data_IF_383588195650
#
_entry.id   IF_383588195650
#
_cell.length_a   1.000
_cell.length_b   1.000
_cell.length_c   1.000
_cell.angle_alpha   90.00
_cell.angle_beta   90.00
_cell.angle_gamma   90.00
#
_symmetry.space_group_name_H-M   'P 1'
#
loop_
_entity.id
_entity.type
_entity.pdbx_description
1 polymer ?
#
# COMPACT_ATOMS: atom_id res chain seq x y z
N UNK A 1 -14.30 -1.36 -2.31
CA UNK A 1 -12.97 -0.81 -2.32
C UNK A 1 -12.53 -1.07 -3.81
N UNK A 2 -12.21 0.26 -4.36
CA UNK A 2 -11.36 -0.02 -5.29
C UNK A 2 -9.53 -0.77 -5.52
N UNK A 3 -9.12 -1.71 -6.61
CA UNK A 3 -7.92 -1.92 -6.56
C UNK A 3 -7.02 -0.22 -6.76
N UNK A 4 -5.92 -0.24 -6.20
CA UNK A 4 -5.00 0.80 -5.79
C UNK A 4 -5.41 1.77 -5.13
N UNK A 5 -6.87 1.57 -4.32
CA UNK A 5 -7.22 2.64 -3.62
C UNK A 5 -6.37 2.85 -2.27
N UNK A 6 -5.42 4.11 -1.67
CA UNK A 6 -4.98 4.35 -0.73
C UNK A 6 -5.68 4.70 0.53
N UNK A 7 -5.94 4.08 1.43
CA UNK A 7 -6.51 4.20 3.10
C UNK A 7 -5.37 4.79 3.81
N UNK A 8 -6.50 5.76 4.99
CA UNK A 8 -5.70 5.88 5.89
C UNK A 8 -5.24 4.65 6.90
N UNK A 9 -4.34 4.28 7.33
CA UNK A 9 -3.77 2.99 8.62
C UNK A 9 -4.69 4.23 10.29
N UNK A 10 -5.05 3.39 10.61
CA UNK A 10 -6.27 3.71 11.73
C UNK A 10 -5.29 3.14 13.14
N UNK A 11 -4.14 2.48 12.85
CA UNK A 11 -3.64 1.66 14.16
C UNK A 11 -3.00 3.01 14.78
N UNK A 12 -3.06 3.19 15.73
CA UNK A 12 -2.51 4.68 16.23
C UNK A 12 -0.80 4.22 16.58
N UNK A 13 -0.50 3.13 16.78
CA UNK A 13 0.66 2.36 17.31
C UNK A 13 1.65 2.58 16.37
N UNK A 14 0.99 2.43 14.20
CA UNK A 14 1.96 2.15 13.72
C UNK A 14 1.76 4.06 12.22
N UNK A 15 0.47 4.46 12.51
CA UNK A 15 0.47 5.74 11.54
C UNK A 15 1.50 6.61 11.54
N UNK A 16 2.10 7.27 12.08
CA UNK A 16 3.25 8.15 11.98
C UNK A 16 4.21 7.44 11.48
N UNK A 17 4.67 6.43 11.07
CA UNK A 17 5.41 5.74 10.39
C UNK A 17 4.84 5.13 9.15
N UNK A 18 3.67 4.23 9.35
CA UNK A 18 2.55 3.99 8.27
C UNK A 18 1.44 4.20 7.89
N UNK A 19 1.71 5.96 7.21
CA UNK A 19 -0.22 6.72 7.12
C UNK A 19 -0.64 5.77 6.44
N UNK A 20 -0.08 5.22 5.48
CA UNK A 20 -1.62 4.81 4.52
C UNK A 20 -1.23 3.18 4.69
N UNK A 21 -2.33 2.52 4.04
CA UNK A 21 -2.49 1.15 3.18
C UNK A 21 -2.88 1.10 1.87
N UNK A 22 -1.97 0.53 0.67
CA UNK A 22 -2.71 0.44 -0.51
C UNK A 22 -3.06 -0.64 -0.46
N UNK A 23 -4.59 -0.64 -0.92
CA UNK A 23 -5.06 -2.04 -1.31
C UNK A 23 -4.44 -2.48 -2.89
N UNK A 24 -4.37 -3.59 -3.09
CA UNK A 24 -3.85 -4.42 -4.38
C UNK A 24 -4.71 -5.46 -4.37
N UNK A 25 -5.51 -5.95 -3.33
CA UNK A 25 -6.39 -7.20 -4.39
C UNK A 25 -7.27 -6.67 -5.65
N UNK A 26 -7.53 -7.32 -6.27
CA UNK A 26 -8.33 -7.53 -7.79
C UNK A 26 -9.60 -7.22 -7.03
N UNK A 27 -10.49 -6.42 -7.54
CA UNK A 27 -11.62 -5.81 -8.10
C UNK A 27 -12.36 -7.52 -8.10
N UNK A 28 -12.02 -8.43 -8.87
CA UNK A 28 -12.77 -9.81 -9.15
C UNK A 28 -13.40 -10.55 -8.19
N UNK A 29 -12.71 -9.83 -6.95
CA UNK A 29 -12.97 -10.78 -5.50
C UNK A 29 -13.53 -9.86 -4.16
N UNK A 30 -14.15 -8.94 -4.34
CA UNK A 30 -14.44 -7.44 -3.67
C UNK A 30 -15.41 -8.55 -2.46
N UNK A 31 -16.14 -9.93 -2.72
CA UNK A 31 -17.13 -10.14 -1.74
C UNK A 31 -16.52 -10.44 -0.80
N UNK A 32 -15.33 -10.93 -0.44
CA UNK A 32 -14.32 -11.33 0.77
C UNK A 32 -14.49 -10.28 1.81
N UNK A 33 -14.47 -10.84 3.14
CA UNK A 33 -14.51 -9.64 4.21
C UNK A 33 -13.29 -9.54 4.54
N UNK A 34 -12.30 -9.46 3.75
CA UNK A 34 -11.20 -9.07 4.18
C UNK A 34 -10.24 -8.27 2.67
N UNK A 35 -9.59 -7.66 2.81
CA UNK A 35 -8.68 -6.96 1.26
C UNK A 35 -6.83 -7.26 1.75
N UNK A 36 -6.36 -7.27 0.74
CA UNK A 36 -4.76 -7.64 0.66
C UNK A 36 -4.62 -6.08 0.38
N UNK A 37 -3.71 -5.78 1.57
CA UNK A 37 -2.67 -4.49 1.34
C UNK A 37 -1.60 -4.63 1.42
N UNK A 38 -0.61 -3.34 1.00
CA UNK A 38 0.57 -3.58 1.22
C UNK A 38 0.77 -1.88 2.22
N UNK A 39 1.44 -1.98 2.87
CA UNK A 39 1.78 -0.89 3.99
C UNK A 39 2.64 0.18 3.08
N UNK A 40 2.03 1.77 3.05
CA UNK A 40 3.12 2.84 2.42
C UNK A 40 3.56 3.62 3.90
N UNK A 41 5.04 3.54 3.65
CA UNK A 41 5.79 4.12 5.12
C UNK A 41 6.04 5.38 4.65
N UNK A 42 6.51 6.32 5.32
CA UNK A 42 7.13 7.33 4.94
C UNK A 42 8.31 7.17 4.59
N UNK A 43 9.02 7.82 3.88
CA UNK A 43 10.36 7.76 3.65
C UNK A 43 11.66 8.44 4.44
N UNK A 44 11.17 9.04 5.74
CA UNK A 44 11.88 8.77 6.81
C UNK A 44 12.10 7.60 7.42
N UNK A 45 10.78 7.29 7.57
CA UNK A 45 10.93 5.82 8.32
C UNK A 45 11.54 4.89 7.49
N UNK A 46 11.70 4.79 6.70
CA UNK A 46 12.67 3.80 5.90
C UNK A 46 14.31 4.03 6.03
N UNK A 47 14.86 4.73 6.26
CA UNK A 47 16.15 5.46 6.77
C UNK A 47 16.98 5.28 5.36
N UNK A 48 16.17 5.17 4.26
CA UNK A 48 17.41 4.66 3.13
C UNK A 48 17.39 3.35 2.73
N UNK A 49 16.65 2.29 3.49
CA UNK A 49 16.56 0.71 3.79
C UNK A 49 15.60 0.63 1.92
N UNK A 50 15.90 1.39 1.25
CA UNK A 50 14.71 1.06 0.14
C UNK A 50 15.38 0.21 -0.77
N UNK A 51 14.74 -1.24 -1.95
CA UNK A 51 15.01 -2.04 -2.65
C UNK A 51 14.25 -1.37 -4.11
N UNK A 52 15.15 -1.37 -4.79
CA UNK A 52 14.35 -0.32 -5.94
C UNK A 52 13.22 -0.50 -6.44
N UNK A 53 13.41 -2.60 -7.13
CA UNK A 53 11.76 -2.83 -7.41
C UNK A 53 10.91 -3.57 -6.16
N UNK A 54 11.47 -4.11 -5.24
CA UNK A 54 10.34 -4.43 -4.40
C UNK A 54 9.82 -3.44 -3.55
N UNK A 55 10.39 -2.31 -3.19
CA UNK A 55 9.57 -1.45 -2.37
C UNK A 55 10.07 0.22 -3.09
N UNK A 56 8.96 0.26 -4.06
CA UNK A 56 8.88 1.07 -5.17
C UNK A 56 8.79 2.63 -4.62
N UNK A 57 9.23 4.21 -4.70
CA UNK A 57 8.95 5.47 -4.20
C UNK A 57 7.30 5.68 -5.09
N UNK A 58 6.34 6.06 -4.25
CA UNK A 58 4.73 6.03 -4.93
C UNK A 58 4.43 7.28 -4.00
N UNK A 59 3.94 8.25 -5.01
CA UNK A 59 3.37 9.52 -4.09
C UNK A 59 1.74 9.60 -4.27
N UNK A 60 1.40 9.95 -2.85
CA UNK A 60 0.30 9.90 -2.59
C UNK A 60 -0.06 11.38 -1.96
N UNK A 61 -0.92 12.45 -2.83
CA UNK A 61 -1.25 13.85 -2.76
C UNK A 61 0.21 14.70 -2.96
N UNK A 62 1.15 14.02 -3.66
CA UNK A 62 2.39 14.69 -4.26
C UNK A 62 3.34 14.65 -3.19
N UNK A 63 2.94 13.84 -2.48
CA UNK A 63 4.24 13.34 -1.15
C UNK A 63 4.58 11.47 -1.31
N UNK A 64 5.72 11.95 -0.94
CA UNK A 64 6.96 10.06 -1.18
C UNK A 64 6.51 9.38 -0.53
N UNK A 65 6.30 8.33 -1.06
CA UNK A 65 6.16 6.81 0.20
C UNK A 65 6.58 6.13 -0.56
N UNK A 66 6.97 5.12 0.60
CA UNK A 66 7.44 3.66 0.39
C UNK A 66 6.53 2.69 0.91
N UNK A 67 6.55 1.91 -0.87
CA UNK A 67 5.89 0.88 -0.50
C UNK A 67 6.18 -0.44 -0.25
N UNK A 68 6.28 -0.93 0.76
CA UNK A 68 6.97 -2.00 1.56
C UNK A 68 6.28 -3.15 0.95
N UNK A 69 6.64 -3.79 0.00
CA UNK A 69 5.42 -4.91 -0.85
C UNK A 69 5.73 -6.31 -0.19
N UNK A 70 6.94 -7.02 0.92
CA UNK A 70 7.17 -7.78 1.20
C UNK A 70 5.98 -7.85 2.50
N UNK A 71 5.55 -6.46 3.25
CA UNK A 71 4.88 -6.68 4.14
C UNK A 71 3.59 -6.81 4.11
N UNK A 72 3.22 -7.09 2.54
CA UNK A 72 1.33 -7.17 2.15
C UNK A 72 1.08 -8.50 2.74
N UNK A 73 -0.30 -7.95 3.45
CA UNK A 73 -1.19 -8.40 4.32
C UNK A 73 -2.45 -8.55 4.16
N UNK A 74 -3.52 -9.96 4.60
CA UNK A 74 -4.88 -9.40 4.42
C UNK A 74 -5.30 -8.87 5.69
N UNK A 75 -6.37 -7.82 5.50
CA UNK A 75 -6.90 -7.20 6.88
C UNK A 75 -8.14 -7.25 6.74
N UNK A 76 -8.90 -7.40 8.04
CA UNK A 76 -10.37 -6.84 7.39
C UNK A 76 -11.18 -5.50 6.95
N UNK A 77 -11.82 -5.54 6.32
CA UNK A 77 -12.19 -4.57 5.53
C UNK A 77 -12.79 -3.18 6.55
N UNK A 78 -12.66 -3.43 7.87
CA UNK A 78 -13.46 -2.72 8.92
C UNK A 78 -12.27 -1.81 10.06
N UNK A 79 -10.86 -2.20 9.08
CA UNK A 79 -9.83 -1.81 10.10
C UNK A 79 -9.26 -0.37 8.96
N UNK A 80 -9.48 -0.75 7.13
CA UNK A 80 -9.27 0.47 6.68
C UNK A 80 -10.01 1.44 6.73
N UNK A 81 -9.20 2.43 7.26
CA UNK A 81 -9.66 4.08 6.80
C UNK A 81 -10.03 4.43 6.14
N UNK A 82 -10.25 6.08 5.64
CA UNK A 82 -10.95 6.51 5.11
C UNK A 82 -10.07 6.21 3.31
N UNK A 83 -10.66 6.29 2.62
CA UNK A 83 -9.99 6.77 1.37
C UNK A 83 -9.34 7.93 0.99
N UNK A 84 -8.60 7.80 0.18
CA UNK A 84 -8.03 9.22 0.47
C UNK A 84 -7.43 9.78 -0.97
N UNK A 85 -6.93 8.47 -1.85
CA UNK A 85 -6.58 8.83 -2.95
C UNK A 85 -6.16 7.04 -3.95
N UNK A 86 -6.16 7.86 -4.85
CA UNK A 86 -5.92 6.03 -5.79
C UNK A 86 -4.31 6.16 -6.81
N UNK A 87 -3.98 4.87 -6.61
CA UNK A 87 -2.49 5.28 -6.90
C UNK A 87 -2.80 4.27 -9.00
N UNK A 88 -3.94 4.09 -9.12
CA UNK A 88 -3.98 3.53 -10.64
C UNK A 88 -3.21 4.18 -11.43
N UNK A 89 -2.80 5.66 -11.77
CA UNK A 89 -2.17 5.88 -12.60
C UNK A 89 -0.11 5.41 -12.66
N UNK A 90 -0.25 4.84 -10.88
CA UNK A 90 1.06 4.12 -11.35
C UNK A 90 0.86 2.41 -11.30
N UNK A 91 0.14 2.41 -11.32
CA UNK A 91 -0.35 0.63 -11.77
C UNK A 91 1.27 -0.16 -12.51
N UNK A 92 2.01 0.87 -13.08
CA UNK A 92 2.92 -0.60 -14.01
C UNK A 92 4.21 -0.44 -12.45
N UNK A 93 4.31 0.59 -11.71
CA UNK A 93 5.63 0.17 -10.52
C UNK A 93 5.21 -0.79 -9.59
N UNK A 94 3.47 -0.70 -9.07
CA UNK A 94 2.88 -1.40 -8.15
C UNK A 94 3.05 -3.20 -8.33
N UNK A 95 2.32 -3.11 -9.83
CA UNK A 95 2.64 -4.44 -10.19
C UNK A 95 4.29 -4.88 -10.52
N UNK A 96 4.82 -4.28 -11.08
CA UNK A 96 6.29 -5.15 -11.20
C UNK A 96 6.62 -5.48 -9.51
N UNK A 97 6.46 -4.48 -8.73
CA UNK A 97 7.00 -4.74 -7.38
C UNK A 97 5.91 -5.94 -6.86
N UNK A 98 4.85 -6.28 -7.03
CA UNK A 98 4.26 -7.52 -6.37
C UNK A 98 4.74 -8.82 -6.76
N UNK A 99 5.02 -8.50 -8.54
CA UNK A 99 5.84 -9.43 -9.63
C UNK A 99 7.15 -10.09 -9.20
N UNK A 100 7.91 -8.83 -8.46
CA UNK A 100 8.94 -9.30 -8.37
C UNK A 100 9.10 -10.26 -6.75
N UNK A 101 8.21 -9.76 -5.91
CA UNK A 101 8.31 -10.22 -4.76
C UNK A 101 7.39 -12.50 -4.62
N UNK A 102 6.89 -12.17 -5.42
CA UNK A 102 6.28 -13.75 -6.28
C UNK A 102 6.77 -14.50 -7.15
N UNK A 103 7.30 -13.71 -8.08
CA UNK A 103 8.42 -14.62 -9.00
C UNK A 103 9.94 -15.38 -9.12
#
# INVERSE_FOLDING_TARGET
>A
MPQFAVHRNTNPATRSSVPFLLDVQSDLIEELGTRVVVPLYTVAAMKGKTLKVLTPIVEVDGKRHVMVTQQLAGIAKSHLGQQVASLASQRNVIIAALDFLIS
#
